data_IF_879297941997
#
_entry.id   IF_879297941997
#
_cell.length_a   1.000
_cell.length_b   1.000
_cell.length_c   1.000
_cell.angle_alpha   90.00
_cell.angle_beta   90.00
_cell.angle_gamma   90.00
#
_symmetry.space_group_name_H-M   'P 1'
#
loop_
_entity.id
_entity.type
_entity.pdbx_description
1 polymer ?
#
# COMPACT_ATOMS: atom_id res chain seq x y z
N UNK A 1 6.61 2.69 9.63
CA UNK A 1 8.37 2.42 9.38
C UNK A 1 9.10 2.25 8.48
N UNK A 2 8.43 1.62 6.91
CA UNK A 2 8.84 1.80 5.88
C UNK A 2 9.25 2.91 5.22
N UNK A 3 8.23 4.04 5.16
CA UNK A 3 8.45 5.11 4.96
C UNK A 3 9.28 6.26 5.88
N UNK A 4 9.09 5.81 7.08
CA UNK A 4 10.62 6.26 7.98
C UNK A 4 12.10 6.15 7.94
N UNK A 5 12.14 4.97 7.28
CA UNK A 5 13.42 4.48 6.90
C UNK A 5 13.66 5.02 5.71
N UNK A 6 12.59 5.58 4.92
CA UNK A 6 13.00 5.78 3.35
C UNK A 6 12.96 4.43 2.18
N UNK A 7 12.74 3.15 2.97
CA UNK A 7 12.35 2.02 1.86
C UNK A 7 11.19 2.10 1.06
N UNK A 8 10.32 3.26 1.03
CA UNK A 8 8.99 3.76 0.48
C UNK A 8 8.35 4.88 0.83
N UNK A 9 8.27 5.57 -0.72
CA UNK A 9 7.89 6.94 -0.36
C UNK A 9 6.52 6.84 -0.21
N UNK A 10 6.07 7.98 0.32
CA UNK A 10 4.69 8.19 0.36
C UNK A 10 3.59 8.61 -0.51
N UNK A 11 3.78 7.53 -1.90
CA UNK A 11 3.40 7.52 -3.29
C UNK A 11 2.00 6.80 -3.37
N UNK A 12 0.78 7.01 -3.12
CA UNK A 12 -0.06 5.79 -3.74
C UNK A 12 0.32 5.28 -4.80
N UNK A 13 1.05 5.39 -5.54
CA UNK A 13 1.46 4.60 -6.98
C UNK A 13 2.64 3.59 -6.77
N UNK A 14 3.49 4.16 -6.05
CA UNK A 14 4.92 3.12 -4.97
C UNK A 14 4.52 2.33 -4.45
N UNK A 15 3.48 2.76 -3.67
CA UNK A 15 2.95 1.74 -2.25
C UNK A 15 2.24 0.73 -2.89
N UNK A 16 0.93 1.17 -3.85
CA UNK A 16 0.09 -0.10 -5.02
C UNK A 16 1.49 -0.79 -5.15
N UNK A 17 2.36 -0.37 -5.96
CA UNK A 17 3.43 -1.38 -6.54
C UNK A 17 4.48 -2.35 -5.63
N UNK A 18 4.72 -1.42 -4.46
CA UNK A 18 5.32 -2.22 -3.53
C UNK A 18 4.36 -3.38 -2.89
N UNK A 19 3.52 -3.12 -2.35
CA UNK A 19 2.43 -3.94 -2.23
C UNK A 19 1.86 -5.64 -2.86
N UNK A 20 1.95 -4.91 -4.26
CA UNK A 20 1.71 -6.05 -5.34
C UNK A 20 2.84 -7.08 -5.97
N UNK A 21 3.85 -6.19 -5.76
CA UNK A 21 5.36 -7.07 -6.26
C UNK A 21 6.49 -7.79 -5.31
N UNK A 22 6.19 -6.91 -4.04
CA UNK A 22 6.92 -7.48 -3.08
C UNK A 22 6.75 -8.57 -2.01
N UNK A 23 7.69 -9.95 -2.28
CA UNK A 23 7.42 -11.00 -1.73
C UNK A 23 7.42 -10.78 -0.01
N UNK A 24 6.94 -11.58 0.76
CA UNK A 24 7.11 -11.48 2.46
C UNK A 24 6.33 -10.76 2.65
N UNK A 25 5.03 -10.01 2.32
CA UNK A 25 4.01 -9.42 2.48
C UNK A 25 2.82 -10.24 3.19
N UNK A 26 1.96 -10.45 4.26
CA UNK A 26 0.67 -11.08 4.87
C UNK A 26 0.21 -10.93 3.59
N UNK A 27 -0.86 -11.09 3.01
CA UNK A 27 -2.10 -10.95 2.24
C UNK A 27 -3.27 -10.42 3.29
N UNK A 28 -3.45 -11.08 4.45
CA UNK A 28 -4.20 -10.02 5.29
C UNK A 28 -4.03 -9.15 5.66
N UNK A 29 -2.55 -8.57 5.66
CA UNK A 29 -1.90 -7.44 6.28
C UNK A 29 -2.44 -6.54 5.41
N UNK A 30 -2.29 -6.48 4.16
CA UNK A 30 -2.81 -6.10 2.57
C UNK A 30 -4.13 -5.58 2.45
N UNK A 31 -4.75 -6.66 2.80
CA UNK A 31 -5.90 -6.85 2.98
C UNK A 31 -6.71 -5.40 3.88
N UNK A 32 -5.97 -5.36 5.15
CA UNK A 32 -6.07 -4.49 6.18
C UNK A 32 -5.99 -3.48 5.90
N UNK A 33 -4.63 -3.28 5.66
CA UNK A 33 -4.25 -1.86 5.32
C UNK A 33 -5.29 -1.44 3.70
N UNK A 34 -5.40 -1.84 3.09
CA UNK A 34 -6.20 -1.51 1.51
C UNK A 34 -7.92 -1.06 2.05
N UNK A 35 -8.17 -1.70 3.24
CA UNK A 35 -9.69 -1.48 4.09
C UNK A 35 -9.49 -0.29 4.65
N UNK A 36 -8.57 0.44 4.62
CA UNK A 36 -8.68 1.69 6.04
C UNK A 36 -9.35 2.84 5.07
N UNK A 37 -10.33 2.68 5.80
CA UNK A 37 -11.40 3.73 5.29
C UNK A 37 -11.11 5.03 5.71
N UNK A 38 -10.45 5.33 6.47
CA UNK A 38 -10.15 6.61 7.58
C UNK A 38 -9.02 7.82 6.93
N UNK A 39 -8.06 6.47 6.40
CA UNK A 39 -6.74 7.07 5.74
C UNK A 39 -7.03 7.35 4.36
N UNK A 40 -6.95 8.35 3.61
CA UNK A 40 -7.00 8.97 1.87
C UNK A 40 -5.57 8.57 1.09
N UNK A 41 -4.34 8.15 1.56
CA UNK A 41 -3.34 7.69 1.56
C UNK A 41 -4.05 6.18 1.01
N UNK A 42 -4.53 5.18 2.20
CA UNK A 42 -4.86 3.91 1.92
C UNK A 42 -5.66 4.00 0.88
N UNK A 43 -7.12 4.64 0.77
CA UNK A 43 -8.29 4.24 0.02
C UNK A 43 -7.33 5.01 -1.46
N UNK A 44 -6.44 5.91 -1.90
CA UNK A 44 -5.18 6.17 -3.23
C UNK A 44 -4.83 5.15 -3.48
N UNK A 45 -4.34 4.23 -2.71
CA UNK A 45 -3.53 2.96 -2.86
C UNK A 45 -4.42 1.88 -3.33
N UNK A 46 -5.49 2.26 -2.61
CA UNK A 46 -6.24 0.94 -3.47
C UNK A 46 -7.33 0.98 -4.92
N UNK A 47 -7.40 2.80 -4.81
CA UNK A 47 -7.94 2.24 -6.25
C UNK A 47 -6.80 1.93 -7.90
N UNK A 48 -5.53 2.41 -7.09
CA UNK A 48 -4.96 1.93 -7.80
C UNK A 48 -4.05 0.82 -8.11
N UNK A 49 -4.73 0.10 -6.67
CA UNK A 49 -4.51 -1.84 -6.69
C UNK A 49 -5.47 -2.30 -7.72
N UNK A 50 -6.71 -1.74 -7.55
CA UNK A 50 -8.03 -2.17 -8.32
C UNK A 50 -7.70 -1.83 -9.82
N UNK A 51 -6.98 -1.16 -9.93
CA UNK A 51 -6.57 -0.59 -11.63
C UNK A 51 -6.08 -1.58 -12.44
N UNK A 52 -5.19 -2.04 -11.47
CA UNK A 52 -3.70 -2.68 -12.45
C UNK A 52 -3.93 -4.07 -12.28
#
# INVERSE_FOLDING_TARGET
MLVKYRFLETSPRQIARFLLTRRGLSRSAIGEYLGEMKDDLAKATTRLVLAA
#
